data_IF_115809669075
#
_entry.id   IF_115809669075
#
_cell.length_a   1.000
_cell.length_b   1.000
_cell.length_c   1.000
_cell.angle_alpha   90.00
_cell.angle_beta   90.00
_cell.angle_gamma   90.00
#
_symmetry.space_group_name_H-M   'P 1'
#
loop_
_entity.id
_entity.type
_entity.pdbx_description
1 polymer ?
#
# COMPACT_ATOMS: atom_id res chain seq x y z
N UNK A 1 -16.26 -24.91 -1.97
CA UNK A 1 -17.17 -24.01 -2.65
C UNK A 1 -16.59 -23.47 -3.83
N UNK A 2 -17.48 -22.99 -4.72
CA UNK A 2 -17.00 -22.27 -5.91
C UNK A 2 -17.48 -20.75 -5.57
N UNK A 3 -16.14 -20.13 -5.63
CA UNK A 3 -16.08 -18.35 -5.87
C UNK A 3 -15.22 -17.83 -4.52
N UNK A 4 -14.38 -18.41 -3.96
CA UNK A 4 -13.10 -17.63 -3.30
C UNK A 4 -12.53 -16.55 -3.58
N UNK A 5 -12.82 -15.19 -3.60
CA UNK A 5 -12.53 -14.05 -3.24
C UNK A 5 -11.03 -14.10 -3.42
N UNK A 6 -10.31 -13.98 -4.80
CA UNK A 6 -9.05 -14.16 -4.73
C UNK A 6 -8.35 -12.99 -4.26
N UNK A 7 -7.52 -13.05 -3.15
CA UNK A 7 -6.92 -11.87 -2.26
C UNK A 7 -5.64 -11.54 -3.43
N UNK A 8 -5.78 -10.14 -3.62
CA UNK A 8 -5.00 -9.65 -4.44
C UNK A 8 -4.13 -8.32 -3.25
N UNK A 9 -2.48 -8.20 -3.95
CA UNK A 9 -2.10 -7.24 -3.32
C UNK A 9 -1.51 -6.05 -4.33
N UNK A 10 -1.94 -4.80 -3.98
CA UNK A 10 -1.61 -3.60 -5.18
C UNK A 10 -0.48 -3.14 -4.37
N UNK A 11 0.81 -2.81 -4.83
CA UNK A 11 1.60 -2.21 -4.19
C UNK A 11 1.54 -0.42 -4.66
N UNK A 12 1.78 0.95 -4.25
CA UNK A 12 1.69 1.92 -4.65
C UNK A 12 3.48 2.20 -4.02
N UNK A 13 4.42 2.32 -5.04
CA UNK A 13 5.62 3.29 -4.60
C UNK A 13 5.91 4.07 -4.66
N UNK A 14 5.94 4.88 -2.77
CA UNK A 14 5.88 6.07 -2.74
C UNK A 14 7.19 6.52 -3.29
N UNK A 15 7.66 7.94 -4.11
CA UNK A 15 8.01 9.01 -4.83
C UNK A 15 9.27 8.29 -5.83
N UNK A 16 8.83 6.86 -6.40
CA UNK A 16 9.31 5.79 -7.07
C UNK A 16 9.20 6.17 -8.84
N UNK A 17 10.63 6.28 -9.37
CA UNK A 17 10.24 6.40 -10.71
C UNK A 17 11.10 5.74 -11.65
N UNK A 18 10.47 4.57 -12.51
CA UNK A 18 11.22 3.64 -12.94
C UNK A 18 9.96 2.23 -13.25
N UNK A 19 10.68 1.28 -13.94
CA UNK A 19 10.15 0.14 -14.68
C UNK A 19 10.78 -0.70 -13.29
N UNK A 20 9.59 -1.64 -12.78
CA UNK A 20 10.25 -3.18 -12.03
C UNK A 20 9.59 -4.22 -12.71
N UNK A 21 8.91 -4.09 -13.98
CA UNK A 21 8.34 -5.31 -14.55
C UNK A 21 9.28 -6.53 -14.60
N UNK A 22 9.14 -7.56 -14.13
CA UNK A 22 10.02 -8.98 -14.09
C UNK A 22 10.58 -8.77 -13.32
N UNK A 23 10.53 -8.08 -11.62
CA UNK A 23 11.92 -8.01 -10.92
C UNK A 23 11.09 -8.23 -9.67
N UNK A 24 11.85 -9.11 -8.90
CA UNK A 24 11.21 -9.67 -7.29
C UNK A 24 11.18 -8.61 -6.44
N UNK A 25 10.09 -8.49 -5.53
CA UNK A 25 9.90 -7.69 -4.87
C UNK A 25 9.94 -8.23 -3.39
N UNK A 26 10.22 -7.39 -2.17
CA UNK A 26 9.81 -8.02 -0.73
C UNK A 26 9.34 -7.09 -0.52
N UNK A 27 7.72 -7.36 0.05
CA UNK A 27 7.16 -6.87 0.81
C UNK A 27 6.80 -6.98 2.64
N UNK A 28 7.26 -6.07 3.25
CA UNK A 28 7.18 -6.04 4.77
C UNK A 28 5.94 -5.29 5.59
N UNK A 29 5.32 -5.64 5.89
CA UNK A 29 3.82 -5.22 6.30
C UNK A 29 4.59 -5.15 7.72
N UNK A 30 4.09 -3.21 8.04
CA UNK A 30 5.18 -2.54 8.89
C UNK A 30 3.88 -2.49 10.19
N UNK A 31 2.52 -1.71 9.57
CA UNK A 31 1.42 -1.27 10.46
C UNK A 31 0.20 -1.84 9.40
N UNK A 32 -0.91 -1.38 9.95
CA UNK A 32 -2.31 -1.36 9.46
C UNK A 32 -2.70 0.05 9.82
N UNK A 33 -3.17 0.85 8.56
CA UNK A 33 -3.52 2.06 8.46
C UNK A 33 -5.38 2.04 8.31
N UNK A 34 -5.89 1.61 7.49
CA UNK A 34 -7.21 1.02 7.78
C UNK A 34 -7.78 -0.53 7.20
N UNK A 35 -9.03 -0.41 7.30
CA UNK A 35 -9.59 -1.98 6.46
C UNK A 35 -9.83 -1.16 5.21
N UNK A 36 -10.30 -2.19 4.06
CA UNK A 36 -11.29 -2.16 2.81
C UNK A 36 -12.59 -0.96 2.91
N UNK A 37 -12.92 -0.34 2.04
CA UNK A 37 -14.18 0.56 2.21
C UNK A 37 -14.44 0.79 0.77
N UNK A 38 -15.91 0.85 0.67
CA UNK A 38 -16.23 1.50 -0.94
C UNK A 38 -16.35 2.76 -0.96
N UNK A 39 -16.31 3.56 -2.11
CA UNK A 39 -16.32 4.77 -1.96
C UNK A 39 -17.26 5.07 -3.17
N UNK A 40 -18.40 6.36 -2.83
CA UNK A 40 -18.98 6.53 -3.79
C UNK A 40 -18.58 6.97 -5.07
N UNK A 41 -17.80 8.00 -5.32
CA UNK A 41 -16.90 8.44 -6.47
C UNK A 41 -15.50 8.01 -6.71
N UNK A 42 -14.79 8.15 -7.27
CA UNK A 42 -13.12 7.92 -7.71
C UNK A 42 -12.61 9.18 -7.18
N UNK A 43 -13.27 10.80 -6.94
CA UNK A 43 -12.55 11.75 -6.76
C UNK A 43 -12.88 11.39 -4.73
N UNK A 44 -13.57 10.93 -4.25
CA UNK A 44 -13.89 10.55 -2.79
C UNK A 44 -12.67 9.56 -2.66
N UNK A 45 -12.45 8.50 -3.96
CA UNK A 45 -11.26 7.33 -3.63
C UNK A 45 -10.04 7.92 -3.44
N UNK A 46 -9.61 8.99 -4.19
CA UNK A 46 -8.65 9.82 -4.46
C UNK A 46 -8.20 10.28 -3.50
N UNK A 47 -8.91 11.13 -2.70
CA UNK A 47 -9.04 11.57 -1.62
C UNK A 47 -8.23 10.92 -0.99
N UNK A 48 -9.44 9.37 -0.25
CA UNK A 48 -8.42 8.61 0.62
C UNK A 48 -7.05 8.02 0.57
N UNK A 49 -7.25 8.27 -0.56
CA UNK A 49 -5.34 7.18 -0.68
C UNK A 49 -4.48 8.29 -0.63
N UNK A 50 -5.01 9.61 -1.41
CA UNK A 50 -3.78 10.60 -0.52
C UNK A 50 -3.28 10.48 1.19
N UNK A 51 -4.62 10.86 2.05
CA UNK A 51 -4.54 10.40 2.85
C UNK A 51 -3.90 9.10 3.70
N UNK A 52 -4.08 7.89 3.07
CA UNK A 52 -3.75 7.05 3.36
C UNK A 52 -1.64 7.04 3.35
N UNK A 53 -1.78 7.59 2.25
CA UNK A 53 0.26 8.03 1.61
C UNK A 53 0.29 8.99 2.97
N UNK A 54 0.07 9.94 3.14
CA UNK A 54 0.31 10.75 4.57
C UNK A 54 0.48 9.88 6.05
N UNK A 55 -0.48 9.18 6.39
CA UNK A 55 -0.59 8.14 7.14
C UNK A 55 0.74 7.21 6.81
N UNK A 56 0.91 6.77 6.16
CA UNK A 56 2.16 5.68 5.85
C UNK A 56 3.46 6.48 6.14
N UNK A 57 3.39 7.36 4.92
CA UNK A 57 4.82 8.77 5.43
C UNK A 57 5.00 8.67 7.15
N UNK A 58 3.68 9.36 7.77
CA UNK A 58 3.95 9.37 9.22
C UNK A 58 4.36 7.96 10.01
N UNK A 59 3.82 7.06 9.85
CA UNK A 59 4.38 5.51 10.61
C UNK A 59 5.80 5.31 10.06
N UNK A 60 5.98 5.65 8.71
CA UNK A 60 7.76 5.20 8.49
C UNK A 60 8.48 5.95 9.12
N UNK A 61 7.87 7.06 9.78
CA UNK A 61 9.04 7.82 10.07
C UNK A 61 9.39 7.31 11.76
N UNK A 62 8.45 7.10 12.31
CA UNK A 62 8.99 5.79 13.45
C UNK A 62 9.82 4.71 13.79
N UNK A 63 9.16 4.26 12.00
CA UNK A 63 10.07 3.20 12.65
C UNK A 63 11.20 2.79 11.85
N UNK A 64 12.60 2.67 12.30
CA UNK A 64 13.81 2.26 11.72
C UNK A 64 13.96 0.67 11.13
N UNK A 65 14.06 0.29 10.14
CA UNK A 65 14.38 -0.94 9.46
C UNK A 65 15.55 -1.40 9.44
N UNK A 66 16.42 -2.12 10.21
CA UNK A 66 17.12 -2.70 9.77
C UNK A 66 16.69 -3.88 8.90
N UNK A 67 16.90 -3.79 7.78
CA UNK A 67 16.56 -4.43 6.74
C UNK A 67 18.09 -5.44 5.67
N UNK A 68 17.72 -6.27 6.67
CA UNK A 68 19.32 -7.33 6.45
C UNK A 68 18.73 -8.09 4.64
N UNK A 69 19.38 -7.51 3.95
CA UNK A 69 19.48 -7.44 2.54
C UNK A 69 19.99 -9.16 2.47
#
# INVERSE_FOLDING_TARGET
TFGGRKQSYEVHLLDFKGNILKKDIVVYFIDRIRGEKTFPSADALREQITRDIDTARVILKEYRVDIKA
#
